data_IF_174413035012
#
_entry.id   IF_174413035012
#
_cell.length_a   1.000
_cell.length_b   1.000
_cell.length_c   1.000
_cell.angle_alpha   90.00
_cell.angle_beta   90.00
_cell.angle_gamma   90.00
#
_symmetry.space_group_name_H-M   'P 1'
#
loop_
_entity.id
_entity.type
_entity.pdbx_description
1 polymer ?
#
# COMPACT_ATOMS: atom_id res chain seq x y z
N UNK A 1 -8.55 -1.73 -24.65
CA UNK A 1 -7.28 -2.39 -23.02
C UNK A 1 -8.73 -3.03 -22.17
N UNK A 2 -8.56 -4.38 -21.90
CA UNK A 2 -9.01 -5.14 -20.93
C UNK A 2 -8.29 -4.35 -19.88
N UNK A 3 -9.23 -4.20 -18.71
CA UNK A 3 -8.77 -4.09 -17.55
C UNK A 3 -8.40 -5.32 -16.67
N UNK A 4 -6.97 -5.46 -15.91
CA UNK A 4 -6.26 -6.86 -15.54
C UNK A 4 -7.40 -6.56 -14.22
N UNK A 5 -7.83 -7.50 -13.48
CA UNK A 5 -8.64 -8.37 -12.51
C UNK A 5 -7.57 -7.78 -11.22
N UNK A 6 -8.17 -6.93 -10.37
CA UNK A 6 -7.21 -6.15 -8.80
C UNK A 6 -6.88 -7.24 -7.99
N UNK A 7 -7.22 -7.99 -8.08
CA UNK A 7 -7.10 -9.58 -7.94
C UNK A 7 -5.85 -10.21 -8.47
N UNK A 8 -5.71 -10.30 -8.95
CA UNK A 8 -4.49 -10.76 -10.13
C UNK A 8 -3.12 -9.56 -9.81
N UNK A 9 -3.55 -8.65 -9.58
CA UNK A 9 -2.24 -7.49 -9.36
C UNK A 9 -2.16 -7.52 -7.74
N UNK A 10 -3.20 -7.69 -6.86
CA UNK A 10 -2.88 -7.84 -5.37
C UNK A 10 -1.91 -9.75 -5.35
N UNK A 11 -2.66 -10.25 -5.66
CA UNK A 11 -1.72 -11.42 -5.34
C UNK A 11 0.10 -11.30 -5.89
N UNK A 12 0.03 -10.75 -6.90
CA UNK A 12 1.33 -10.13 -7.55
C UNK A 12 2.05 -9.53 -6.64
N UNK A 13 1.58 -8.21 -6.15
CA UNK A 13 2.02 -7.58 -5.18
C UNK A 13 2.74 -8.31 -3.96
N UNK A 14 1.33 -8.96 -2.87
CA UNK A 14 1.50 -9.85 -2.19
C UNK A 14 3.24 -11.05 -2.35
N UNK A 15 3.35 -11.78 -4.03
CA UNK A 15 4.35 -12.72 -3.77
C UNK A 15 5.68 -11.68 -3.91
N UNK A 16 5.90 -10.54 -4.74
CA UNK A 16 6.80 -9.23 -4.93
C UNK A 16 7.21 -8.73 -4.16
N UNK A 17 6.38 -8.16 -2.93
CA UNK A 17 7.00 -7.16 -1.99
C UNK A 17 7.81 -7.96 -0.83
N UNK A 18 9.17 -7.48 -1.18
CA UNK A 18 10.42 -8.00 0.04
C UNK A 18 10.23 -6.82 1.07
N UNK A 19 11.20 -6.78 1.91
CA UNK A 19 11.64 -6.27 3.10
C UNK A 19 12.74 -4.97 2.53
N UNK A 20 12.52 -3.82 2.45
CA UNK A 20 13.56 -3.15 1.66
C UNK A 20 13.48 -2.89 0.27
N UNK A 21 12.65 -3.21 -0.48
CA UNK A 21 12.13 -3.33 -1.96
C UNK A 21 11.76 -2.05 -2.01
N UNK A 22 12.33 -0.75 -2.96
CA UNK A 22 11.70 0.14 -3.40
C UNK A 22 10.27 0.37 -4.02
N UNK A 23 9.64 1.41 -4.01
CA UNK A 23 8.42 1.36 -4.23
C UNK A 23 8.83 1.48 -6.25
N UNK A 24 9.90 1.75 -6.63
CA UNK A 24 9.97 2.14 -8.21
C UNK A 24 10.68 0.70 -8.23
N UNK A 25 11.39 -0.30 -7.96
CA UNK A 25 11.36 -1.72 -8.39
C UNK A 25 10.28 -2.74 -8.03
N UNK A 26 9.37 -2.20 -7.33
CA UNK A 26 8.34 -3.24 -6.98
C UNK A 26 7.03 -3.28 -8.08
N UNK A 27 7.11 -1.56 -8.39
CA UNK A 27 6.33 -1.26 -9.68
C UNK A 27 7.13 -2.36 -10.55
N UNK A 28 8.59 -1.98 -11.12
CA UNK A 28 9.04 -2.21 -12.28
C UNK A 28 8.25 -3.96 -12.51
N UNK A 29 8.89 -4.94 -11.29
CA UNK A 29 8.53 -6.03 -11.69
C UNK A 29 6.76 -6.42 -11.26
N UNK A 30 6.34 -5.95 -10.82
CA UNK A 30 5.13 -5.85 -11.10
C UNK A 30 4.53 -5.80 -13.12
N UNK A 31 5.24 -4.93 -13.54
CA UNK A 31 4.80 -4.50 -14.98
C UNK A 31 5.49 -5.51 -15.67
N UNK A 32 6.98 -6.12 -15.23
CA UNK A 32 7.58 -7.45 -16.10
C UNK A 32 6.54 -8.27 -16.58
N UNK A 33 6.00 -8.96 -15.02
CA UNK A 33 4.71 -9.56 -15.16
C UNK A 33 3.29 -9.27 -16.02
N UNK A 34 3.03 -7.80 -15.66
CA UNK A 34 1.92 -7.61 -16.08
C UNK A 34 1.99 -6.05 -16.96
N UNK A 35 2.22 -6.12 -18.40
CA UNK A 35 3.01 -5.52 -18.90
C UNK A 35 1.95 -4.14 -19.61
N UNK A 36 0.46 -4.27 -19.18
CA UNK A 36 -0.74 -3.93 -19.26
C UNK A 36 -1.29 -2.97 -18.36
N UNK A 37 -0.47 -3.28 -17.14
CA UNK A 37 -1.13 -2.49 -16.20
C UNK A 37 -0.35 -1.22 -15.85
N UNK A 38 -1.39 -0.08 -15.43
CA UNK A 38 -1.28 1.08 -15.39
C UNK A 38 -0.83 1.36 -13.88
N UNK A 39 -0.27 2.25 -13.97
CA UNK A 39 -0.09 2.72 -12.44
C UNK A 39 -0.56 3.16 -11.60
N UNK A 40 -2.06 3.27 -12.19
CA UNK A 40 -3.50 3.48 -10.95
C UNK A 40 -3.54 2.15 -11.13
N UNK A 41 -3.51 0.82 -11.75
CA UNK A 41 -4.42 -0.12 -11.01
C UNK A 41 -3.12 -0.90 -10.33
N UNK A 42 -1.95 -0.73 -10.45
CA UNK A 42 -0.92 -1.33 -9.60
C UNK A 42 -1.45 -0.70 -7.76
N UNK A 43 -1.12 0.80 -8.06
CA UNK A 43 -1.73 1.47 -6.35
C UNK A 43 -2.80 1.07 -6.18
N UNK A 44 -4.52 0.57 -7.42
CA UNK A 44 -5.41 0.27 -6.53
C UNK A 44 -5.36 -1.01 -6.11
N UNK A 45 -5.09 -1.74 -6.84
CA UNK A 45 -4.33 -3.55 -6.41
C UNK A 45 -3.30 -3.52 -4.80
N UNK A 46 -2.42 -2.72 -4.76
CA UNK A 46 -1.86 -2.27 -3.73
C UNK A 46 -2.98 -1.84 -2.39
N UNK A 47 -3.82 -1.09 -2.38
CA UNK A 47 -4.62 -1.01 -1.52
C UNK A 47 -6.06 -1.84 -0.92
N UNK A 48 -6.29 -2.52 -2.33
CA UNK A 48 -7.19 -3.83 -2.42
C UNK A 48 -6.31 -4.48 -1.52
N UNK A 49 -5.02 -5.40 -1.69
CA UNK A 49 -4.26 -6.10 -1.12
C UNK A 49 -4.13 -5.86 0.53
N UNK A 50 -4.06 -4.28 0.96
CA UNK A 50 -3.70 -4.26 2.25
C UNK A 50 -5.42 -4.07 3.10
N UNK A 51 -6.37 -3.96 2.30
CA UNK A 51 -7.97 -4.19 2.78
C UNK A 51 -8.08 -5.59 2.69
N UNK A 52 -7.83 -6.27 2.00
CA UNK A 52 -7.89 -7.93 1.95
C UNK A 52 -7.10 -8.70 3.13
N UNK A 53 -5.96 -8.54 3.06
CA UNK A 53 -5.36 -8.76 4.45
C UNK A 53 -5.40 -8.16 5.77
N UNK A 54 -6.31 -7.40 5.62
CA UNK A 54 -6.92 -7.13 7.35
C UNK A 54 -8.44 -7.41 7.32
N UNK A 55 -8.76 -8.65 6.43
CA UNK A 55 -9.65 -9.49 6.87
C UNK A 55 -8.91 -10.80 7.64
N UNK A 56 -7.60 -10.45 8.13
CA UNK A 56 -7.07 -11.87 8.73
C UNK A 56 -6.81 -11.54 10.05
N UNK A 57 -7.16 -10.66 10.77
CA UNK A 57 -7.71 -10.09 12.17
C UNK A 57 -8.71 -10.41 12.87
N UNK A 58 -9.52 -11.72 12.91
CA UNK A 58 -10.24 -12.89 13.34
C UNK A 58 -10.57 -12.24 14.31
N UNK A 59 -10.78 -11.37 15.59
CA UNK A 59 -11.59 -10.84 16.49
C UNK A 59 -11.95 -9.20 16.32
N UNK A 60 -11.13 -8.61 15.02
CA UNK A 60 -11.80 -7.53 15.09
C UNK A 60 -13.09 -7.78 13.89
N UNK A 61 -12.58 -8.77 12.70
CA UNK A 61 -13.93 -9.19 12.22
C UNK A 61 -15.13 -9.85 12.85
N UNK A 62 -14.95 -10.31 14.05
CA UNK A 62 -16.10 -11.23 14.49
C UNK A 62 -16.57 -9.41 15.49
N UNK A 63 -16.05 -8.71 16.24
CA UNK A 63 -16.87 -7.64 17.07
C UNK A 63 -17.63 -6.70 15.92
N UNK A 64 -16.62 -6.62 14.24
CA UNK A 64 -17.89 -5.87 13.46
C UNK A 64 -18.92 -6.69 13.18
N UNK A 65 -19.12 -8.08 13.03
CA UNK A 65 -19.81 -8.86 12.89
C UNK A 65 -20.92 -8.74 13.61
N UNK A 66 -20.76 -9.13 14.92
CA UNK A 66 -21.78 -8.98 15.76
C UNK A 66 -22.00 -7.62 16.27
N UNK A 67 -21.82 -6.18 15.68
CA UNK A 67 -21.83 -4.90 15.54
C UNK A 67 -23.12 -4.60 14.45
N UNK A 68 -23.27 -4.99 13.60
CA UNK A 68 -23.74 -5.34 11.60
C UNK A 68 -24.68 -6.41 11.81
N UNK A 69 -25.16 -7.34 12.74
CA UNK A 69 -26.26 -8.42 13.22
C UNK A 69 -26.90 -7.21 14.25
N UNK A 70 -26.67 -6.64 15.51
CA UNK A 70 -27.48 -6.12 16.17
C UNK A 70 -28.21 -4.81 15.50
N UNK A 71 -27.29 -3.82 14.02
CA UNK A 71 -27.91 -2.75 13.26
C UNK A 71 -28.87 -3.46 12.63
N UNK A 72 -29.03 -4.61 12.08
CA UNK A 72 -29.56 -5.12 11.43
C UNK A 72 -30.56 -5.90 11.56
N UNK A 73 -31.00 -6.64 13.19
CA UNK A 73 -32.25 -6.81 13.46
C UNK A 73 -33.32 -5.66 13.37
N UNK A 74 -34.63 -5.86 12.76
CA UNK A 74 -35.15 -4.65 13.21
C UNK A 74 -35.60 -4.21 14.69
N UNK A 75 -34.76 -2.90 14.13
CA UNK A 75 -35.36 -1.67 15.51
C UNK A 75 -36.82 -1.48 14.91
N UNK A 76 -37.69 -1.32 16.52
CA UNK A 76 -39.27 -1.06 16.09
C UNK A 76 -39.36 0.79 15.93
N UNK A 77 -38.20 1.25 15.09
CA UNK A 77 -38.71 2.23 14.06
C UNK A 77 -38.96 1.62 12.55
N UNK A 78 -40.25 2.75 11.80
CA UNK A 78 -40.71 2.78 10.70
C UNK A 78 -39.92 2.47 9.59
N UNK A 79 -39.69 1.91 8.70
CA UNK A 79 -38.76 1.96 7.63
C UNK A 79 -38.57 3.07 6.80
N UNK A 80 -37.92 3.95 6.54
CA UNK A 80 -37.72 5.26 5.65
C UNK A 80 -37.27 4.66 4.02
N UNK A 81 -38.41 5.49 3.24
CA UNK A 81 -38.46 5.16 2.08
C UNK A 81 -37.37 6.46 1.00
N UNK A 82 -36.31 5.08 0.74
CA UNK A 82 -35.26 5.52 0.14
C UNK A 82 -35.58 6.55 -1.02
N UNK A 83 -35.47 8.05 -1.53
CA UNK A 83 -36.22 8.54 -2.54
C UNK A 83 -35.02 8.13 -4.11
N UNK A 84 -36.07 8.94 -5.10
CA UNK A 84 -35.26 8.28 -6.33
C UNK A 84 -34.03 9.21 -6.57
N UNK A 85 -33.08 8.50 -7.12
CA UNK A 85 -31.92 9.45 -7.39
C UNK A 85 -31.55 10.14 -8.61
N UNK A 86 -31.12 11.13 -9.08
CA UNK A 86 -31.10 12.33 -10.07
C UNK A 86 -29.40 11.93 -10.41
N UNK A 87 -29.54 13.32 -11.83
CA UNK A 87 -28.13 12.86 -12.36
C UNK A 87 -27.31 13.56 -12.92
N UNK A 88 -25.68 13.54 -12.73
CA UNK A 88 -24.87 13.90 -12.80
C UNK A 88 -24.17 15.41 -13.89
N UNK A 89 -23.62 16.15 -13.35
CA UNK A 89 -22.89 17.27 -14.36
C UNK A 89 -21.49 17.53 -14.51
N UNK A 90 -20.95 18.04 -15.19
CA UNK A 90 -18.79 18.19 -15.36
C UNK A 90 -18.71 19.67 -14.55
N UNK A 91 -17.56 19.96 -14.14
CA UNK A 91 -16.59 19.78 -15.34
C UNK A 91 -14.87 19.53 -14.08
N UNK A 92 -13.89 19.66 -14.37
CA UNK A 92 -12.85 20.16 -15.30
C UNK A 92 -11.86 19.69 -15.37
N UNK A 93 -10.48 19.67 -16.61
CA UNK A 93 -9.22 19.42 -16.47
C UNK A 93 -8.23 20.75 -16.47
N UNK A 94 -6.85 21.13 -16.30
CA UNK A 94 -5.87 20.58 -16.88
C UNK A 94 -4.43 21.34 -16.29
N UNK A 95 -3.23 20.76 -16.43
CA UNK A 95 -2.72 19.15 -16.67
C UNK A 95 -1.13 19.95 -16.81
N UNK A 96 -0.17 18.78 -17.02
CA UNK A 96 1.62 19.12 -16.99
C UNK A 96 2.57 19.49 -15.84
N UNK A 97 3.67 19.29 -15.81
CA UNK A 97 4.29 18.79 -16.57
C UNK A 97 5.56 17.80 -15.40
N UNK A 98 6.38 16.88 -15.55
CA UNK A 98 8.12 16.81 -16.47
C UNK A 98 8.54 17.75 -15.07
N UNK A 99 9.72 17.22 -14.55
CA UNK A 99 10.70 16.17 -15.19
C UNK A 99 11.46 15.29 -13.69
N UNK A 100 12.11 14.39 -13.64
CA UNK A 100 13.90 13.95 -13.94
C UNK A 100 14.90 14.73 -12.79
N UNK A 101 15.51 14.43 -12.18
CA UNK A 101 16.19 12.76 -12.51
C UNK A 101 17.27 12.17 -10.96
N UNK A 102 17.28 11.02 -11.12
CA UNK A 102 18.53 10.33 -11.42
C UNK A 102 19.71 11.07 -10.81
N UNK A 103 21.08 10.36 -10.51
CA UNK A 103 21.34 9.06 -10.34
C UNK A 103 21.91 8.30 -8.93
N UNK A 104 23.14 7.49 -9.41
CA UNK A 104 23.69 6.72 -8.30
C UNK A 104 25.28 7.57 -7.84
N UNK A 105 26.53 7.48 -7.31
CA UNK A 105 27.13 6.43 -7.29
C UNK A 105 28.36 6.18 -6.48
N UNK A 106 29.38 5.63 -5.78
CA UNK A 106 29.69 4.38 -6.00
C UNK A 106 29.65 3.46 -4.58
N UNK A 107 30.56 2.57 -4.71
CA UNK A 107 31.27 2.12 -3.28
C UNK A 107 32.84 1.95 -3.33
N UNK A 108 33.67 1.03 -2.89
CA UNK A 108 35.21 0.85 -2.89
C UNK A 108 36.16 1.08 -2.32
N UNK A 109 37.15 0.48 -1.57
CA UNK A 109 38.57 0.64 -1.04
C UNK A 109 38.63 1.62 -0.13
N UNK A 110 39.95 1.80 0.99
CA UNK A 110 40.47 0.70 1.30
C UNK A 110 40.77 1.32 2.61
N UNK A 111 41.97 0.02 3.46
CA UNK A 111 43.23 0.14 4.00
C UNK A 111 43.84 1.96 4.91
N UNK A 112 43.42 1.05 6.15
CA UNK A 112 44.85 1.67 7.37
C UNK A 112 44.34 3.41 7.48
N UNK A 113 45.39 3.04 9.03
CA UNK A 113 46.06 2.84 10.29
C UNK A 113 46.06 3.77 11.50
N UNK A 114 46.25 3.28 12.68
CA UNK A 114 46.43 3.76 14.31
C UNK A 114 45.74 5.06 14.38
N UNK A 115 44.84 4.61 15.64
CA UNK A 115 45.33 4.49 17.27
C UNK A 115 45.45 6.22 17.51
N UNK A 116 44.32 6.13 18.79
CA UNK A 116 44.48 7.06 20.23
C UNK A 116 43.79 6.78 20.92
N UNK A 117 44.24 6.99 22.07
CA UNK A 117 44.44 6.75 23.61
C UNK A 117 42.91 6.86 23.79
N UNK A 118 42.57 6.14 24.76
CA UNK A 118 43.14 5.80 26.07
C UNK A 118 43.54 6.33 27.57
N UNK A 119 42.00 6.18 28.16
CA UNK A 119 42.16 6.23 29.85
C UNK A 119 40.66 5.45 30.07
N UNK A 120 40.85 4.28 30.97
CA UNK A 120 40.80 4.87 32.86
C UNK A 120 39.75 5.80 32.63
N UNK A 121 38.83 5.92 34.12
CA UNK A 121 39.01 4.79 35.01
C UNK A 121 38.28 4.61 36.07
N UNK A 122 37.80 3.89 37.00
CA UNK A 122 36.96 3.75 37.82
C UNK A 122 35.33 3.20 37.71
N UNK A 123 34.44 2.76 38.34
CA UNK A 123 34.87 2.11 40.36
C UNK A 123 33.68 1.57 40.50
N UNK A 124 33.58 0.40 41.24
CA UNK A 124 32.75 -0.15 42.35
C UNK A 124 31.18 -0.17 43.18
N UNK A 125 30.25 -0.76 42.55
CA UNK A 125 29.51 -0.92 43.86
C UNK A 125 29.12 -2.37 44.07
#
# INVERSE_FOLDING_TARGET
>A
MGAMSMEALSATLWSLAAPGMTPKALRAAVRERHPEASKKDVVRAAFYALIDARSQDGQTLDALHRFALAERAPSDEPAEAIGKRRKKKHSRATEAARTETAVTETAVTETAVTEIVATETAEAA
#
